data_IF_805243542343
#
_entry.id   IF_805243542343
#
_cell.length_a   1.000
_cell.length_b   1.000
_cell.length_c   1.000
_cell.angle_alpha   90.00
_cell.angle_beta   90.00
_cell.angle_gamma   90.00
#
_symmetry.space_group_name_H-M   'P 1'
#
loop_
_entity.id
_entity.type
_entity.pdbx_description
1 polymer ?
#
# COMPACT_ATOMS: atom_id res chain seq x y z
N UNK A 1 0.68 1.49 -7.27
CA UNK A 1 2.40 2.08 -6.95
C UNK A 1 1.88 1.72 -5.35
N UNK A 2 3.26 0.74 -4.46
CA UNK A 2 2.80 0.32 -3.64
C UNK A 2 4.00 1.06 -2.26
N UNK A 3 4.92 1.56 -3.10
CA UNK A 3 6.16 3.12 -2.06
C UNK A 3 6.64 3.60 -3.22
N UNK A 4 7.71 3.96 -2.84
CA UNK A 4 8.76 4.24 -3.76
C UNK A 4 10.87 3.46 -2.64
N UNK A 5 11.27 3.62 -3.34
CA UNK A 5 12.52 3.16 -3.51
C UNK A 5 13.79 4.13 -4.20
N UNK A 6 14.69 4.91 -3.36
CA UNK A 6 16.38 5.74 -4.07
C UNK A 6 17.38 4.83 -4.16
N UNK A 7 17.59 3.93 -4.96
CA UNK A 7 18.85 3.53 -5.05
C UNK A 7 20.14 5.10 -5.19
N UNK A 8 21.28 4.45 -4.40
CA UNK A 8 22.91 5.29 -4.22
C UNK A 8 23.32 4.80 -5.58
N UNK A 9 23.31 4.09 -6.34
CA UNK A 9 23.96 3.75 -7.36
C UNK A 9 23.23 2.98 -8.56
N UNK A 10 23.45 3.35 -9.64
CA UNK A 10 22.97 2.69 -11.00
C UNK A 10 23.71 1.25 -11.18
N UNK A 11 24.36 0.85 -10.31
CA UNK A 11 24.77 -0.79 -10.00
C UNK A 11 23.82 -1.83 -9.62
N UNK A 12 22.79 -2.62 -10.23
CA UNK A 12 21.61 -3.61 -9.76
C UNK A 12 22.48 -4.20 -8.84
N UNK A 13 23.30 -4.21 -8.81
CA UNK A 13 24.23 -6.15 -8.06
C UNK A 13 24.26 -5.40 -6.84
N UNK A 14 24.78 -3.99 -6.73
CA UNK A 14 25.32 -3.24 -5.31
C UNK A 14 23.38 -3.37 -4.42
N UNK A 15 22.48 -2.32 -5.43
CA UNK A 15 21.17 -1.90 -4.65
C UNK A 15 20.73 -3.02 -4.89
N UNK A 16 19.91 -4.37 -6.06
CA UNK A 16 18.88 -4.90 -5.38
C UNK A 16 19.20 -6.29 -4.54
N UNK A 17 20.27 -6.56 -4.17
CA UNK A 17 20.19 -7.14 -3.09
C UNK A 17 19.58 -6.14 -1.30
N UNK A 18 20.18 -5.06 -1.39
CA UNK A 18 19.73 -4.57 0.10
C UNK A 18 18.28 -4.25 0.02
N UNK A 19 17.45 -3.41 -1.26
CA UNK A 19 16.33 -3.84 -1.79
C UNK A 19 15.04 -4.94 -1.20
N UNK A 20 15.50 -6.15 -1.65
CA UNK A 20 14.99 -7.81 -1.62
C UNK A 20 14.88 -8.13 -0.16
N UNK A 21 16.11 -7.73 0.20
CA UNK A 21 16.04 -8.04 1.56
C UNK A 21 15.04 -6.75 2.52
N UNK A 22 15.13 -5.51 2.39
CA UNK A 22 13.96 -4.44 3.23
C UNK A 22 12.39 -5.08 2.50
N UNK A 23 12.11 -5.56 1.27
CA UNK A 23 10.79 -5.97 1.17
C UNK A 23 10.52 -7.18 1.57
N UNK A 24 11.61 -7.70 2.29
CA UNK A 24 11.14 -9.47 2.93
C UNK A 24 11.05 -9.05 4.12
N UNK A 25 11.77 -8.12 4.62
CA UNK A 25 11.83 -7.69 6.27
C UNK A 25 10.09 -6.73 6.49
N UNK A 26 9.46 -6.19 5.63
CA UNK A 26 8.25 -5.54 5.66
C UNK A 26 6.74 -6.46 5.61
N UNK A 27 7.31 -7.18 5.50
CA UNK A 27 6.30 -8.43 5.00
C UNK A 27 5.77 -9.04 6.53
N UNK A 28 4.13 -9.72 6.65
CA UNK A 28 3.51 -10.00 7.95
C UNK A 28 4.63 -11.54 7.84
N UNK A 29 5.07 -11.78 9.12
CA UNK A 29 5.78 -13.11 9.43
C UNK A 29 5.09 -14.25 8.88
N UNK A 30 3.98 -14.10 9.05
CA UNK A 30 3.27 -15.60 8.59
C UNK A 30 2.96 -15.73 7.32
N UNK A 31 3.52 -14.86 6.58
CA UNK A 31 3.41 -15.53 4.86
C UNK A 31 5.10 -14.61 4.07
N UNK A 32 5.96 -14.68 5.03
CA UNK A 32 7.26 -14.84 4.31
C UNK A 32 7.20 -15.73 2.89
N UNK A 33 6.16 -15.16 1.59
CA UNK A 33 6.51 -16.00 0.70
C UNK A 33 8.57 -15.04 -0.43
N UNK A 34 9.28 -15.20 -0.65
CA UNK A 34 10.45 -15.31 -0.67
C UNK A 34 10.15 -14.37 -2.67
N UNK A 35 10.92 -13.00 -2.90
CA UNK A 35 11.20 -12.86 -3.89
C UNK A 35 11.74 -13.80 -5.15
N UNK A 36 10.95 -14.02 -6.00
CA UNK A 36 11.81 -14.80 -7.17
C UNK A 36 12.08 -13.96 -8.80
N UNK A 37 11.64 -12.79 -8.89
CA UNK A 37 11.99 -12.47 -10.25
C UNK A 37 11.21 -10.88 -9.78
N UNK A 38 12.39 -9.77 -10.19
CA UNK A 38 11.94 -8.26 -10.25
C UNK A 38 11.96 -7.83 -12.11
N UNK A 39 10.87 -7.13 -12.01
CA UNK A 39 11.10 -6.61 -13.19
C UNK A 39 10.98 -4.97 -13.31
N UNK A 40 12.80 -4.43 -14.18
CA UNK A 40 13.28 -3.36 -14.28
C UNK A 40 13.20 -2.57 -15.28
N UNK A 41 13.15 -1.55 -15.22
CA UNK A 41 13.35 -0.73 -17.04
C UNK A 41 14.87 -0.54 -17.07
N UNK A 42 15.37 -1.07 -18.10
CA UNK A 42 16.60 -1.68 -18.64
C UNK A 42 17.38 0.06 -18.43
N UNK A 43 16.75 1.57 -18.65
CA UNK A 43 17.62 2.25 -18.98
C UNK A 43 17.98 2.95 -18.05
N UNK A 44 17.35 2.34 -16.83
CA UNK A 44 17.43 3.02 -15.45
C UNK A 44 19.08 2.73 -14.66
N UNK A 45 19.41 1.44 -15.08
CA UNK A 45 20.13 0.41 -14.42
C UNK A 45 21.67 0.75 -15.76
N UNK A 46 23.04 0.73 -14.94
CA UNK A 46 24.07 0.48 -16.26
C UNK A 46 24.46 -0.89 -16.36
N UNK A 47 23.77 -1.67 -15.55
CA UNK A 47 24.21 -3.26 -15.86
C UNK A 47 22.33 -3.65 -15.88
N UNK A 48 22.85 -5.15 -16.70
CA UNK A 48 21.51 -6.02 -16.97
C UNK A 48 21.86 -7.66 -16.21
N UNK A 49 21.91 -7.87 -15.13
CA UNK A 49 22.65 -9.57 -14.94
C UNK A 49 21.01 -10.05 -15.25
N UNK A 50 20.97 -11.36 -15.59
CA UNK A 50 19.47 -12.05 -15.40
C UNK A 50 19.32 -12.63 -14.19
N UNK A 51 20.11 -13.26 -13.05
CA UNK A 51 20.24 -13.51 -11.95
C UNK A 51 20.87 -12.31 -11.04
N UNK A 52 20.10 -12.33 -9.73
CA UNK A 52 20.74 -11.61 -8.89
C UNK A 52 21.10 -12.87 -7.83
N UNK A 53 22.25 -12.98 -7.07
CA UNK A 53 22.26 -13.86 -5.55
C UNK A 53 22.20 -12.78 -4.47
N UNK A 54 21.23 -13.58 -3.38
CA UNK A 54 20.55 -12.35 -2.58
C UNK A 54 21.19 -13.30 -1.25
N UNK A 55 22.25 -12.93 -0.46
CA UNK A 55 22.62 -13.69 0.91
C UNK A 55 21.46 -12.68 1.37
N UNK A 56 20.21 -13.90 2.59
CA UNK A 56 19.83 -13.18 3.20
C UNK A 56 20.29 -14.03 4.63
N UNK A 57 19.84 -13.41 6.12
CA UNK A 57 19.81 -13.49 7.56
C UNK A 57 19.50 -15.75 7.67
N UNK A 58 18.44 -16.14 6.97
CA UNK A 58 17.95 -17.52 6.94
C UNK A 58 18.53 -18.32 5.89
N UNK A 59 18.76 -17.75 4.50
CA UNK A 59 19.25 -18.60 3.19
C UNK A 59 19.69 -17.81 2.27
N UNK A 60 20.56 -18.39 1.36
CA UNK A 60 20.49 -17.75 0.03
C UNK A 60 19.77 -17.81 -1.03
N UNK A 61 19.20 -17.06 -1.44
CA UNK A 61 18.28 -17.00 -2.42
C UNK A 61 18.95 -16.11 -3.79
N UNK A 62 18.42 -17.16 -4.91
CA UNK A 62 18.44 -16.43 -6.54
C UNK A 62 17.50 -16.24 -7.07
N UNK A 63 17.42 -15.07 -7.20
CA UNK A 63 15.89 -13.98 -8.00
C UNK A 63 16.74 -13.41 -9.32
N UNK A 64 15.81 -14.16 -9.77
CA UNK A 64 15.72 -13.40 -11.59
C UNK A 64 15.40 -12.28 -11.79
N UNK A 65 16.04 -11.67 -12.79
CA UNK A 65 15.85 -9.93 -13.05
C UNK A 65 15.22 -10.10 -14.78
N UNK A 66 14.38 -9.09 -14.76
CA UNK A 66 13.98 -8.87 -16.28
C UNK A 66 14.00 -7.27 -16.55
N UNK A 67 14.32 -7.17 -17.82
CA UNK A 67 15.05 -5.86 -18.29
C UNK A 67 13.89 -5.49 -19.49
N UNK A 68 13.17 -4.42 -19.43
CA UNK A 68 12.49 -3.87 -20.80
C UNK A 68 12.95 -2.70 -20.89
N UNK A 69 12.76 -2.19 -22.67
CA UNK A 69 13.58 -0.53 -22.77
C UNK A 69 11.90 0.13 -22.23
N UNK A 70 10.74 -0.68 -22.39
CA UNK A 70 9.25 -0.01 -22.62
C UNK A 70 8.41 0.22 -21.44
N UNK A 71 8.91 -0.07 -20.16
CA UNK A 71 8.60 0.53 -18.98
C UNK A 71 8.64 1.70 -18.81
N UNK A 72 7.41 2.77 -17.83
CA UNK A 72 7.37 3.49 -17.19
C UNK A 72 8.90 3.96 -16.69
N UNK A 73 9.29 4.93 -16.47
CA UNK A 73 10.61 5.40 -16.24
C UNK A 73 10.27 5.34 -14.08
N UNK A 74 11.16 4.88 -13.41
CA UNK A 74 11.67 4.36 -12.01
C UNK A 74 10.38 3.40 -11.90
N UNK A 75 9.80 2.66 -12.71
CA UNK A 75 8.79 1.20 -12.40
C UNK A 75 10.18 0.43 -11.78
N UNK A 76 9.49 -0.39 -11.00
CA UNK A 76 10.25 -1.72 -10.63
C UNK A 76 8.96 -2.24 -10.04
N UNK A 77 8.76 -4.00 -10.63
CA UNK A 77 7.76 -4.56 -9.94
C UNK A 77 8.67 -5.86 -9.20
N UNK A 78 8.68 -6.01 -8.50
CA UNK A 78 8.84 -7.20 -7.38
C UNK A 78 7.28 -8.39 -7.80
N UNK A 79 7.78 -9.22 -7.71
CA UNK A 79 6.62 -10.77 -7.55
C UNK A 79 7.16 -11.65 -6.48
N UNK A 80 6.60 -12.27 -5.55
CA UNK A 80 6.58 -12.64 -4.64
C UNK A 80 6.39 -14.50 -5.23
N UNK A 81 6.74 -15.20 -4.66
CA UNK A 81 6.77 -16.69 -4.92
C UNK A 81 4.93 -17.50 -4.37
N UNK A 82 4.19 -16.72 -4.26
CA UNK A 82 3.18 -16.78 -4.05
C UNK A 82 2.09 -15.91 -5.29
N UNK A 83 2.74 -15.24 -6.16
CA UNK A 83 2.25 -14.75 -7.45
C UNK A 83 1.81 -12.88 -7.03
N UNK A 84 2.15 -12.74 -5.83
CA UNK A 84 2.14 -11.08 -4.84
C UNK A 84 2.74 -10.57 -6.08
N UNK A 85 2.46 -8.93 -6.39
CA UNK A 85 3.21 -8.12 -6.89
C UNK A 85 3.24 -6.98 -6.25
N UNK A 86 4.41 -6.12 -5.92
CA UNK A 86 4.38 -5.11 -5.56
C UNK A 86 5.57 -3.69 -6.36
N UNK A 87 4.76 -3.11 -6.72
CA UNK A 87 4.85 -1.92 -7.55
C UNK A 87 6.08 -0.62 -7.20
N UNK A 88 7.20 -0.56 -6.93
CA UNK A 88 7.79 0.90 -6.51
C UNK A 88 8.01 1.72 -7.54
N UNK A 89 8.27 2.94 -7.26
CA UNK A 89 8.88 3.75 -8.35
C UNK A 89 10.14 4.24 -7.66
N UNK A 90 10.95 3.70 -8.19
CA UNK A 90 12.82 3.85 -8.48
C UNK A 90 12.84 5.56 -8.70
N UNK A 91 13.60 6.14 -7.94
CA UNK A 91 14.23 7.61 -7.94
C UNK A 91 15.60 7.58 -8.54
N UNK A 92 15.74 8.27 -9.38
CA UNK A 92 16.82 8.11 -10.47
C UNK A 92 18.00 8.36 -8.92
N UNK A 93 19.16 7.72 -9.12
CA UNK A 93 20.52 8.05 -8.49
C UNK A 93 20.91 9.03 -8.67
N UNK A 94 20.71 9.88 -9.41
CA UNK A 94 21.83 11.28 -9.90
C UNK A 94 20.62 12.68 -9.25
N UNK A 95 19.82 11.84 -8.82
CA UNK A 95 18.80 13.22 -7.98
C UNK A 95 19.22 13.55 -7.04
N UNK A 96 19.38 14.95 -6.77
CA UNK A 96 19.51 15.57 -5.55
C UNK A 96 18.57 15.29 -4.49
N UNK A 97 19.43 15.55 -3.22
CA UNK A 97 18.84 14.31 -1.88
C UNK A 97 17.67 14.96 -1.77
N UNK A 98 17.46 16.60 -1.50
CA UNK A 98 15.71 16.89 -1.17
C UNK A 98 14.91 17.02 -2.06
N UNK A 99 15.27 16.57 -3.41
CA UNK A 99 14.01 16.36 -4.71
C UNK A 99 13.52 15.22 -4.33
N UNK A 100 14.70 13.83 -3.90
CA UNK A 100 14.46 12.37 -3.85
C UNK A 100 13.98 12.11 -2.48
N UNK A 101 14.16 12.76 -1.71
CA UNK A 101 13.35 12.70 -0.17
C UNK A 101 11.75 13.67 -0.36
N UNK A 102 11.93 14.01 -0.90
CA UNK A 102 10.45 14.90 -1.45
C UNK A 102 9.69 13.79 -2.60
N UNK A 103 10.13 13.12 -3.21
CA UNK A 103 9.49 12.50 -4.06
C UNK A 103 9.37 10.93 -3.32
N UNK A 104 9.66 10.51 -2.01
CA UNK A 104 9.95 8.98 -1.31
C UNK A 104 8.71 9.32 -0.43
N UNK A 105 8.65 10.70 0.35
CA UNK A 105 7.83 11.18 1.04
C UNK A 105 6.18 11.30 0.47
N UNK A 106 5.88 11.79 -0.91
CA UNK A 106 5.42 11.77 -1.72
C UNK A 106 4.35 10.48 -1.96
N UNK A 107 5.72 9.66 -2.25
CA UNK A 107 4.68 8.33 -2.83
C UNK A 107 4.44 7.45 -1.34
N UNK A 108 5.09 7.97 -0.01
CA UNK A 108 4.34 7.52 0.78
C UNK A 108 3.41 7.86 1.49
N UNK A 109 2.64 9.20 1.25
CA UNK A 109 1.43 9.49 1.66
C UNK A 109 0.62 8.58 0.47
N UNK A 110 0.79 8.38 -0.84
CA UNK A 110 0.10 7.45 -1.88
C UNK A 110 -0.28 6.18 -1.51
N UNK A 111 0.84 5.33 -0.92
CA UNK A 111 0.78 4.14 -0.36
C UNK A 111 -0.10 3.51 1.00
N UNK A 112 0.12 4.75 1.84
CA UNK A 112 -0.37 4.70 3.16
C UNK A 112 -2.05 3.98 2.88
N UNK A 113 -2.60 2.80 3.47
CA UNK A 113 -3.86 3.18 3.06
C UNK A 113 -4.51 3.98 4.11
N UNK A 114 -5.53 4.56 3.26
CA UNK A 114 -6.65 5.79 4.16
C UNK A 114 -6.97 5.44 5.09
N UNK A 115 -6.85 5.44 6.27
CA UNK A 115 -7.22 5.18 7.48
C UNK A 115 -8.74 4.87 7.74
N UNK A 116 -9.68 4.13 7.91
CA UNK A 116 -11.00 4.03 8.09
C UNK A 116 -11.57 5.08 8.35
N UNK A 117 -11.84 6.29 7.54
CA UNK A 117 -12.73 7.53 8.21
C UNK A 117 -14.09 6.66 8.32
N UNK A 118 -14.54 6.60 10.03
CA UNK A 118 -14.78 5.87 10.97
C UNK A 118 -16.23 6.95 10.22
N UNK A 119 -17.57 6.29 9.91
CA UNK A 119 -18.71 6.74 9.00
C UNK A 119 -19.48 7.52 10.36
N UNK A 120 -19.26 7.25 11.58
CA UNK A 120 -20.07 7.48 12.73
C UNK A 120 -19.76 8.88 13.27
N UNK A 121 -19.05 10.09 12.31
CA UNK A 121 -18.75 11.38 12.11
C UNK A 121 -19.83 12.37 11.95
N UNK A 122 -20.54 11.87 11.07
CA UNK A 122 -21.72 12.51 10.27
C UNK A 122 -22.81 12.65 11.27
N UNK A 123 -23.26 12.20 12.04
CA UNK A 123 -24.25 11.87 13.10
C UNK A 123 -24.46 12.69 14.36
N UNK A 124 -23.78 13.87 14.23
CA UNK A 124 -24.08 14.81 15.54
C UNK A 124 -24.52 16.53 15.18
N UNK A 125 -25.35 16.34 14.35
CA UNK A 125 -26.36 17.57 14.31
C UNK A 125 -28.02 17.51 14.18
N UNK A 126 -28.82 16.36 14.77
CA UNK A 126 -29.76 16.14 14.61
C UNK A 126 -30.54 15.63 16.19
N UNK A 127 -30.15 16.14 16.90
CA UNK A 127 -31.26 16.10 18.28
C UNK A 127 -31.35 16.94 19.08
N UNK A 128 -32.37 17.89 19.00
CA UNK A 128 -33.14 18.60 20.19
C UNK A 128 -34.33 18.86 19.02
N UNK A 129 -36.02 18.62 19.41
CA UNK A 129 -36.27 18.38 21.39
C UNK A 129 -37.49 17.90 20.68
N UNK A 130 -37.22 16.42 21.88
CA UNK A 130 -38.49 16.35 22.74
C UNK A 130 -39.82 16.53 22.35
N UNK A 131 -40.55 14.54 22.26
CA UNK A 131 -41.19 14.16 23.42
C UNK A 131 -42.65 14.87 23.48
N UNK A 132 -43.70 14.16 22.79
CA UNK A 132 -45.36 14.14 23.42
C UNK A 132 -45.88 12.87 22.89
N UNK A 133 -45.18 11.82 24.08
CA UNK A 133 -46.04 10.68 24.55
C UNK A 133 -46.86 10.97 25.49
N UNK A 134 -47.98 10.64 25.43
CA UNK A 134 -49.14 11.15 26.40
C UNK A 134 -49.80 9.21 26.88
N UNK A 135 -49.45 8.79 27.34
CA UNK A 135 -50.11 7.59 27.80
C UNK A 135 -51.85 7.84 28.45
N UNK A 136 -52.65 7.24 28.12
CA UNK A 136 -53.97 6.82 29.14
C UNK A 136 -54.71 7.53 29.91
N UNK A 137 -56.18 7.22 29.66
CA UNK A 137 -57.13 7.89 30.50
C UNK A 137 -58.19 8.27 30.27
N UNK A 138 -59.31 7.26 30.43
CA UNK A 138 -60.51 7.48 30.73
C UNK A 138 -61.76 7.59 30.60
N UNK A 139 -62.70 6.98 30.53
CA UNK A 139 -64.56 7.36 30.82
C UNK A 139 -65.34 6.57 29.30
N UNK A 140 -66.25 5.77 30.00
CA UNK A 140 -67.25 6.03 29.62
C UNK A 140 -68.40 7.29 29.39
N UNK A 141 -69.36 6.87 27.84
CA UNK A 141 -70.73 7.48 28.27
C UNK A 141 -70.93 6.72 27.24
N UNK A 142 -71.95 5.55 27.50
CA UNK A 142 -73.32 5.60 27.09
C UNK A 142 -73.77 6.53 26.32
N UNK A 143 -74.58 5.96 25.57
CA UNK A 143 -76.12 6.21 24.70
C UNK A 143 -77.07 5.76 24.55
N UNK A 144 -78.12 5.80 24.97
CA UNK A 144 -79.09 4.90 24.87
C UNK A 144 -80.11 5.46 23.50
N UNK A 145 -80.97 4.53 23.17
CA UNK A 145 -81.61 4.08 21.72
C UNK A 145 -82.68 4.34 21.01
N UNK A 146 -83.28 4.40 19.72
CA UNK A 146 -84.53 4.11 19.04
C UNK A 146 -84.20 4.05 17.57
N UNK A 147 -85.11 2.83 16.97
CA UNK A 147 -86.61 2.29 17.40
C UNK A 147 -86.46 1.38 15.91
#
# INVERSE_FOLDING_TARGET
>A
MDGAWWPRSVDPAVELPGLVLALQAQGPSDEHSPIVHIMLRATDWDAHPRRLRVDGPEDTREVLLSWFGNLPAGLLTAIYADGRRVDLLTVPASTDDAAARAALETAARMSAPEKPTDPRDRSRTRSTAQNAGKSDGGRLQEQPPAR
#
